data_IF_540266378097
#
_entry.id   IF_540266378097
#
_cell.length_a   1.000
_cell.length_b   1.000
_cell.length_c   1.000
_cell.angle_alpha   90.00
_cell.angle_beta   90.00
_cell.angle_gamma   90.00
#
_symmetry.space_group_name_H-M   'P 1'
#
loop_
_entity.id
_entity.type
_entity.pdbx_description
1 polymer ?
#
# COMPACT_ATOMS: atom_id res chain seq x y z
N UNK A 1 19.11 -7.38 -23.79
CA UNK A 1 17.29 -8.31 -23.30
C UNK A 1 16.58 -7.45 -23.46
N UNK A 2 15.74 -6.90 -24.59
CA UNK A 2 14.61 -6.25 -24.74
C UNK A 2 14.12 -6.18 -23.25
N UNK A 3 13.59 -4.85 -22.84
CA UNK A 3 13.21 -4.44 -21.26
C UNK A 3 11.33 -4.99 -21.34
N UNK A 4 11.16 -6.19 -21.17
CA UNK A 4 10.28 -7.02 -21.04
C UNK A 4 9.01 -6.13 -20.40
N UNK A 5 9.50 -5.67 -18.93
CA UNK A 5 8.55 -4.86 -18.06
C UNK A 5 8.20 -3.90 -18.97
N UNK A 6 8.62 -3.05 -19.82
CA UNK A 6 8.27 -1.74 -20.94
C UNK A 6 7.45 -2.38 -21.39
N UNK A 7 7.35 -3.42 -22.60
CA UNK A 7 6.95 -4.49 -23.52
C UNK A 7 4.93 -4.56 -22.82
N UNK A 8 5.36 -5.21 -21.59
CA UNK A 8 4.37 -6.07 -20.50
C UNK A 8 3.36 -4.56 -20.28
N UNK A 9 3.85 -3.44 -19.69
CA UNK A 9 3.49 -1.89 -19.98
C UNK A 9 2.70 -1.07 -21.04
N UNK A 10 3.36 -1.28 -22.12
CA UNK A 10 2.97 -0.69 -23.56
C UNK A 10 1.29 -2.01 -23.52
N UNK A 11 1.35 -3.25 -23.59
CA UNK A 11 -0.07 -4.13 -23.45
C UNK A 11 -0.90 -3.54 -22.32
N UNK A 12 -0.63 -3.82 -21.33
CA UNK A 12 -1.12 -3.34 -20.43
C UNK A 12 -2.29 -2.27 -20.12
N UNK A 13 -1.53 -1.05 -20.89
CA UNK A 13 -2.01 0.08 -20.84
C UNK A 13 -3.21 0.16 -22.15
N UNK A 14 -3.48 -0.52 -22.81
CA UNK A 14 -4.46 -0.83 -24.03
C UNK A 14 -5.67 -1.84 -23.85
N UNK A 15 -5.53 -2.38 -22.15
CA UNK A 15 -6.68 -2.80 -21.95
C UNK A 15 -7.67 -2.31 -21.82
N UNK A 16 -8.84 -2.64 -21.46
CA UNK A 16 -9.82 -1.83 -20.88
C UNK A 16 -9.60 -1.54 -18.85
N UNK A 17 -10.55 -0.66 -18.53
CA UNK A 17 -10.21 0.23 -17.14
C UNK A 17 -10.34 -1.37 -15.97
N UNK A 18 -11.09 -1.72 -15.94
CA UNK A 18 -12.01 -3.07 -15.43
C UNK A 18 -10.28 -4.37 -14.87
N UNK A 19 -9.87 -4.36 -17.06
CA UNK A 19 -8.46 -5.28 -17.06
C UNK A 19 -7.53 -4.90 -16.49
N UNK A 20 -6.90 -3.66 -16.91
CA UNK A 20 -6.44 -2.95 -15.78
C UNK A 20 -6.20 -3.15 -14.43
N UNK A 21 -7.12 -2.22 -13.87
CA UNK A 21 -6.85 -2.51 -12.28
C UNK A 21 -7.06 -4.02 -12.04
N UNK A 22 -7.34 -5.33 -12.27
CA UNK A 22 -6.89 -6.99 -11.98
C UNK A 22 -5.84 -6.88 -12.28
N UNK A 23 -5.09 -6.38 -13.13
CA UNK A 23 -3.74 -6.96 -13.74
C UNK A 23 -2.68 -6.43 -12.65
N UNK A 24 -3.03 -4.82 -12.10
CA UNK A 24 -2.44 -4.35 -11.30
C UNK A 24 -2.44 -5.03 -10.08
N UNK A 25 -3.68 -5.69 -9.55
CA UNK A 25 -4.00 -6.35 -8.65
C UNK A 25 -3.07 -7.46 -8.20
N UNK A 26 -3.52 -8.16 -9.70
CA UNK A 26 -2.53 -9.88 -8.99
C UNK A 26 -0.97 -9.38 -9.59
N UNK A 27 -0.43 -8.20 -9.68
CA UNK A 27 1.52 -7.94 -9.89
C UNK A 27 1.53 -7.27 -8.73
N UNK A 28 0.98 -6.91 -8.06
CA UNK A 28 1.14 -5.99 -6.26
C UNK A 28 0.92 -7.72 -5.45
N UNK A 29 0.04 -8.27 -5.76
CA UNK A 29 -0.14 -9.44 -5.13
C UNK A 29 0.91 -10.76 -4.79
N UNK A 30 1.39 -10.23 -6.68
CA UNK A 30 2.72 -11.32 -6.62
C UNK A 30 3.67 -11.03 -5.90
N UNK A 31 4.10 -9.62 -5.93
CA UNK A 31 5.11 -8.81 -4.69
C UNK A 31 5.13 -9.29 -3.55
N UNK A 32 3.60 -9.13 -3.06
CA UNK A 32 3.37 -9.28 -1.33
C UNK A 32 3.33 -10.63 -1.16
N UNK A 33 3.10 -11.69 -1.73
CA UNK A 33 2.96 -13.08 -1.73
C UNK A 33 4.48 -13.74 -0.89
N UNK A 34 6.12 -13.22 -0.97
CA UNK A 34 6.88 -13.62 -0.38
C UNK A 34 7.39 -13.41 0.99
N UNK A 35 6.73 -11.95 1.58
CA UNK A 35 6.63 -11.43 2.54
C UNK A 35 5.66 -11.93 3.81
N UNK A 36 4.21 -12.50 3.02
CA UNK A 36 2.99 -12.36 4.29
C UNK A 36 3.10 -12.95 5.56
N UNK A 37 3.41 -14.01 5.85
CA UNK A 37 3.53 -14.28 7.42
C UNK A 37 4.54 -13.95 8.29
N UNK A 38 6.02 -13.56 8.10
CA UNK A 38 6.83 -12.82 8.87
C UNK A 38 6.84 -11.38 8.99
N UNK A 39 6.35 -10.50 7.54
CA UNK A 39 5.49 -9.26 7.71
C UNK A 39 4.33 -8.82 8.65
N UNK A 40 3.19 -9.63 8.74
CA UNK A 40 2.37 -9.86 9.61
C UNK A 40 2.34 -9.99 11.55
N UNK A 41 3.42 -10.65 11.39
CA UNK A 41 3.70 -10.81 12.78
C UNK A 41 4.30 -9.89 13.26
N UNK A 42 5.14 -9.05 12.48
CA UNK A 42 6.14 -7.83 12.79
C UNK A 42 5.23 -6.87 12.78
N UNK A 43 4.15 -6.89 11.75
CA UNK A 43 2.64 -5.84 11.87
C UNK A 43 1.84 -5.94 13.42
N UNK A 44 1.83 -7.05 13.45
CA UNK A 44 1.01 -7.40 14.51
C UNK A 44 1.50 -7.02 15.73
N UNK A 45 2.98 -6.96 16.28
CA UNK A 45 3.73 -6.30 17.15
C UNK A 45 3.70 -5.32 17.26
N UNK A 46 3.71 -4.67 16.17
CA UNK A 46 3.75 -2.98 16.30
C UNK A 46 2.90 -2.43 16.39
N UNK A 47 1.73 -2.83 15.86
CA UNK A 47 0.16 -2.35 15.98
C UNK A 47 -0.06 -2.27 17.69
N UNK A 48 0.04 -2.91 17.95
CA UNK A 48 0.13 -3.41 19.71
C UNK A 48 0.93 -2.49 20.38
N UNK A 49 1.93 -2.23 20.21
CA UNK A 49 3.03 -1.17 20.71
C UNK A 49 2.82 0.29 20.21
N UNK A 50 1.89 0.51 19.33
CA UNK A 50 1.56 2.02 19.04
C UNK A 50 0.45 2.39 19.91
N UNK A 51 -0.80 0.98 19.73
CA UNK A 51 -1.86 0.87 20.70
C UNK A 51 -1.50 1.46 21.83
N UNK A 52 -0.56 0.59 22.21
CA UNK A 52 -0.32 1.07 23.91
C UNK A 52 0.18 2.42 24.15
N UNK A 53 1.26 2.68 23.01
CA UNK A 53 1.77 4.39 23.18
C UNK A 53 0.53 5.38 23.32
N UNK A 54 -0.25 5.21 22.60
CA UNK A 54 -1.45 5.90 22.51
C UNK A 54 -2.12 6.22 23.64
N UNK A 55 -2.67 5.07 24.02
CA UNK A 55 -3.63 4.67 25.11
C UNK A 55 -2.48 5.35 26.81
N UNK A 56 -1.36 5.57 26.26
CA UNK A 56 -0.34 5.96 27.83
C UNK A 56 -0.46 7.48 27.20
N UNK A 57 -0.90 8.37 26.04
CA UNK A 57 -0.13 9.65 25.79
C UNK A 57 0.87 10.06 25.32
N UNK A 58 1.84 8.56 25.18
CA UNK A 58 3.14 9.01 24.91
C UNK A 58 3.43 9.48 23.32
N UNK A 59 2.31 9.17 22.51
CA UNK A 59 2.39 9.79 21.10
C UNK A 59 1.66 10.58 20.72
N UNK A 60 1.69 11.63 20.28
CA UNK A 60 0.88 13.20 19.37
C UNK A 60 -0.17 12.18 18.75
N UNK A 61 -1.37 12.09 18.54
CA UNK A 61 -1.96 11.68 17.07
C UNK A 61 -2.56 12.56 16.37
N UNK A 62 -2.73 12.84 15.51
CA UNK A 62 -3.27 13.54 14.38
C UNK A 62 -4.62 12.79 14.74
N UNK A 63 -5.62 14.16 13.98
CA UNK A 63 -6.78 14.14 13.78
C UNK A 63 -6.84 13.45 12.12
N UNK A 64 -8.22 12.84 12.42
CA UNK A 64 -8.44 11.99 10.71
C UNK A 64 -8.45 13.17 9.63
N UNK A 65 -9.25 14.18 10.18
CA UNK A 65 -9.56 15.68 9.31
C UNK A 65 -8.23 15.88 8.85
N UNK A 66 -7.26 16.34 9.78
CA UNK A 66 -6.00 16.95 9.11
C UNK A 66 -5.24 16.19 8.37
N UNK A 67 -5.42 14.65 8.47
CA UNK A 67 -4.63 13.48 7.66
C UNK A 67 -5.00 13.40 6.44
N UNK A 68 -6.28 13.57 6.42
CA UNK A 68 -7.18 13.79 5.04
C UNK A 68 -7.06 14.85 4.48
N UNK A 69 -7.04 15.82 5.08
CA UNK A 69 -6.84 17.47 4.39
C UNK A 69 -5.67 17.70 3.78
N UNK A 70 -4.59 17.12 4.50
CA UNK A 70 -2.61 16.93 3.97
C UNK A 70 -3.05 15.88 2.46
N UNK A 71 -3.55 14.90 2.50
CA UNK A 71 -4.01 13.75 1.55
C UNK A 71 -4.50 14.27 0.55
N UNK A 72 -5.61 14.95 0.38
CA UNK A 72 -6.31 15.47 -0.61
C UNK A 72 -5.25 16.94 -1.38
N UNK A 73 -4.48 17.48 -0.63
CA UNK A 73 -3.68 18.49 -1.28
C UNK A 73 -2.23 18.08 -1.69
N UNK A 74 -2.10 16.86 -1.55
CA UNK A 74 -0.89 16.05 -2.48
C UNK A 74 -1.54 15.75 -3.45
N UNK A 75 -2.62 15.10 -3.54
CA UNK A 75 -3.28 14.54 -4.59
C UNK A 75 -3.90 15.54 -6.09
N UNK A 76 -3.67 16.54 -6.10
CA UNK A 76 -3.73 17.70 -6.91
C UNK A 76 -2.37 17.72 -7.55
#
# INVERSE_FOLDING_TARGET
>A
MPDTAAELAILGKQLPRDERERLVDELLASLNEPASAELDAAWEAEIERRLVAYDKGEVRALSAEEVFAKARAIAR
#
